data_IF_913802565282
#
_entry.id   IF_913802565282
#
_cell.length_a   1.000
_cell.length_b   1.000
_cell.length_c   1.000
_cell.angle_alpha   90.00
_cell.angle_beta   90.00
_cell.angle_gamma   90.00
#
_symmetry.space_group_name_H-M   'P 1'
#
loop_
_entity.id
_entity.type
_entity.pdbx_description
1 polymer ?
#
# COMPACT_ATOMS: atom_id res chain seq x y z
N UNK A 1 -9.68 -34.62 35.15
CA UNK A 1 -8.56 -34.04 34.17
C UNK A 1 -8.61 -33.14 34.21
N UNK A 2 -8.38 -32.28 34.95
CA UNK A 2 -8.11 -30.53 35.17
C UNK A 2 -7.46 -30.20 34.33
N UNK A 3 -7.11 -29.70 33.10
CA UNK A 3 -5.59 -29.31 32.18
C UNK A 3 -5.02 -28.28 33.03
N UNK A 4 -4.34 -28.26 34.30
CA UNK A 4 -3.76 -26.89 35.13
C UNK A 4 -2.83 -26.16 33.71
N UNK A 5 -3.69 -24.95 33.42
CA UNK A 5 -3.12 -24.04 32.41
C UNK A 5 -2.18 -23.59 33.22
N UNK A 6 -0.86 -23.86 32.93
CA UNK A 6 0.37 -23.66 33.25
C UNK A 6 0.88 -21.92 33.13
N UNK A 7 0.68 -21.17 34.36
CA UNK A 7 0.76 -20.12 34.48
C UNK A 7 1.60 -19.32 34.26
N UNK A 8 2.86 -19.74 33.49
CA UNK A 8 4.09 -19.11 33.02
C UNK A 8 3.28 -19.25 31.39
N UNK A 9 2.98 -19.58 30.90
CA UNK A 9 2.22 -19.38 29.15
C UNK A 9 1.31 -18.90 29.05
N UNK A 10 0.29 -18.24 30.10
CA UNK A 10 -0.48 -16.89 30.29
C UNK A 10 0.41 -15.97 29.97
N UNK A 11 0.82 -15.95 30.86
CA UNK A 11 1.77 -14.72 31.16
C UNK A 11 2.85 -14.15 30.13
N UNK A 12 3.34 -15.39 29.37
CA UNK A 12 3.83 -14.49 28.11
C UNK A 12 2.96 -14.65 26.73
N UNK A 13 1.71 -15.38 26.84
CA UNK A 13 0.86 -14.81 25.62
C UNK A 13 0.15 -13.76 26.02
N UNK A 14 0.40 -13.05 27.46
CA UNK A 14 -0.45 -11.50 27.72
C UNK A 14 1.04 -10.86 27.05
N UNK A 15 2.14 -11.00 27.00
CA UNK A 15 3.22 -10.47 27.00
C UNK A 15 3.40 -9.81 25.19
N UNK A 16 3.05 -10.90 24.98
CA UNK A 16 3.43 -10.79 23.13
C UNK A 16 1.72 -10.47 22.37
N UNK A 17 0.77 -10.63 23.51
CA UNK A 17 -0.66 -9.55 22.91
C UNK A 17 -0.07 -7.88 22.99
N UNK A 18 -0.08 -7.55 24.25
CA UNK A 18 0.49 -5.90 24.30
C UNK A 18 1.58 -5.90 23.40
N UNK A 19 2.32 -6.56 23.21
CA UNK A 19 3.42 -6.55 22.31
C UNK A 19 3.50 -5.81 20.66
N UNK A 20 1.78 -6.78 20.35
CA UNK A 20 1.68 -7.02 19.02
C UNK A 20 0.78 -5.74 18.94
N UNK A 21 0.23 -5.50 19.82
CA UNK A 21 -0.69 -4.06 19.87
C UNK A 21 0.12 -2.76 19.92
N UNK A 22 1.22 -3.04 20.56
CA UNK A 22 1.88 -1.40 20.76
C UNK A 22 2.42 -0.98 19.10
N UNK A 23 2.91 -2.56 18.60
CA UNK A 23 3.23 -2.38 17.07
C UNK A 23 2.82 -2.12 16.12
N UNK A 24 0.97 -2.34 16.24
CA UNK A 24 -0.01 -2.09 15.48
C UNK A 24 -0.38 -0.25 14.93
N UNK A 25 -0.03 0.11 17.17
CA UNK A 25 -0.88 1.58 17.56
C UNK A 25 0.62 2.32 16.85
N UNK A 26 2.04 1.49 16.34
CA UNK A 26 3.13 2.42 16.22
C UNK A 26 2.98 2.69 14.72
N UNK A 27 1.93 1.51 13.89
CA UNK A 27 2.25 1.24 12.56
C UNK A 27 1.14 2.45 11.98
N UNK A 28 0.20 2.66 12.84
CA UNK A 28 -0.77 3.59 12.75
C UNK A 28 -0.12 4.78 12.89
N UNK A 29 0.58 5.40 13.51
CA UNK A 29 1.12 6.62 13.82
C UNK A 29 2.38 6.76 13.35
N UNK A 30 2.67 5.94 11.82
CA UNK A 30 3.50 5.61 11.40
C UNK A 30 3.28 6.23 9.44
N UNK A 31 1.92 5.75 9.56
CA UNK A 31 1.12 6.00 7.84
C UNK A 31 1.00 7.70 8.37
N UNK A 32 -0.06 7.73 9.54
CA UNK A 32 -0.24 9.47 9.74
C UNK A 32 0.80 10.08 9.60
N UNK A 33 2.12 9.74 9.72
CA UNK A 33 3.31 10.62 9.76
C UNK A 33 3.76 10.59 8.13
N UNK A 34 3.93 9.43 7.34
CA UNK A 34 3.90 9.49 6.15
C UNK A 34 3.24 10.33 5.05
N UNK A 35 1.94 10.06 5.78
CA UNK A 35 0.87 10.81 4.51
C UNK A 35 1.26 11.72 5.06
N UNK A 36 1.46 12.76 6.28
CA UNK A 36 1.66 14.01 6.48
C UNK A 36 3.11 14.19 5.84
N UNK A 37 3.93 14.22 5.67
CA UNK A 37 5.57 14.11 4.71
C UNK A 37 5.17 14.34 3.28
N UNK A 38 4.55 13.24 2.73
CA UNK A 38 3.29 12.96 1.50
C UNK A 38 2.79 14.09 1.03
N UNK A 39 2.13 14.89 1.52
CA UNK A 39 0.98 15.92 1.36
C UNK A 39 1.79 17.04 1.13
N UNK A 40 3.05 17.31 2.39
CA UNK A 40 3.56 18.63 2.30
C UNK A 40 4.66 18.47 1.32
N UNK A 41 5.41 17.41 0.84
CA UNK A 41 6.65 17.06 -0.27
C UNK A 41 5.49 16.94 -1.82
N UNK A 42 4.20 17.43 -1.82
CA UNK A 42 3.96 17.21 -3.07
C UNK A 42 4.56 18.31 -3.71
N UNK A 43 4.85 17.95 -4.73
CA UNK A 43 5.42 19.14 -6.17
C UNK A 43 4.23 20.23 -6.34
N UNK A 44 4.51 21.19 -6.77
CA UNK A 44 3.95 22.58 -7.28
C UNK A 44 4.32 23.53 -8.34
N UNK A 45 3.47 23.57 -9.59
CA UNK A 45 2.42 22.74 -9.60
C UNK A 45 2.34 21.01 -10.09
N UNK A 46 1.92 20.67 -9.78
CA UNK A 46 1.25 18.81 -10.06
C UNK A 46 0.59 18.56 -11.12
N UNK A 47 1.48 17.72 -12.01
CA UNK A 47 0.69 16.99 -13.38
C UNK A 47 -0.32 16.05 -12.85
N UNK A 48 -0.73 15.69 -13.76
CA UNK A 48 -1.76 14.37 -13.98
C UNK A 48 -1.29 12.72 -13.16
N UNK A 49 0.29 13.07 -13.61
CA UNK A 49 0.64 11.63 -12.98
C UNK A 49 1.21 11.76 -11.73
N UNK A 50 1.75 12.56 -11.07
CA UNK A 50 2.26 12.84 -10.24
C UNK A 50 0.92 13.18 -8.89
N UNK A 51 -0.24 13.38 -9.38
CA UNK A 51 -1.56 13.36 -8.37
C UNK A 51 -1.89 11.89 -8.82
N UNK A 52 -1.53 11.19 -9.53
CA UNK A 52 -2.27 9.96 -9.13
C UNK A 52 -1.10 8.74 -8.59
N UNK A 53 0.17 9.23 -8.73
CA UNK A 53 1.19 8.76 -8.14
C UNK A 53 0.94 8.99 -6.36
N UNK A 54 0.80 10.11 -5.80
CA UNK A 54 0.43 10.85 -4.35
C UNK A 54 -0.95 10.30 -3.92
N UNK A 55 -2.22 10.21 -5.19
CA UNK A 55 -3.46 9.44 -4.88
C UNK A 55 -2.93 7.51 -4.32
N UNK A 56 -2.30 6.77 -5.61
CA UNK A 56 -1.90 5.53 -5.09
C UNK A 56 -0.99 5.32 -3.57
N UNK A 57 0.32 6.20 -3.65
CA UNK A 57 0.59 6.26 -2.50
C UNK A 57 -0.17 6.66 -1.06
N UNK A 58 -0.89 7.12 -1.31
CA UNK A 58 -1.44 7.53 0.42
C UNK A 58 -2.37 6.20 0.25
N UNK A 59 -3.21 5.90 -0.50
CA UNK A 59 -4.20 4.85 -0.31
C UNK A 59 -3.56 3.23 -0.04
N UNK A 60 -2.44 3.27 -0.74
CA UNK A 60 -1.53 1.95 -0.02
C UNK A 60 -1.14 2.45 1.53
N UNK A 61 -0.96 3.16 1.81
CA UNK A 61 -0.44 3.96 3.51
C UNK A 61 -2.06 3.70 4.27
N UNK A 62 -2.92 3.93 3.40
CA UNK A 62 -4.05 3.34 4.15
C UNK A 62 -4.74 2.35 4.66
N UNK A 63 -4.20 1.32 3.02
CA UNK A 63 -4.59 -0.01 3.43
C UNK A 63 -3.71 -0.59 4.73
N UNK A 64 -2.24 -0.11 5.05
CA UNK A 64 -1.56 -0.44 6.28
C UNK A 64 -2.02 0.19 6.98
N UNK A 65 -2.65 1.11 7.31
CA UNK A 65 -3.15 1.78 8.62
C UNK A 65 -4.45 0.86 8.84
N UNK A 66 -5.56 0.34 7.71
CA UNK A 66 -6.93 -0.28 7.91
C UNK A 66 -6.31 -1.55 8.83
N UNK A 67 -5.35 -2.14 8.01
CA UNK A 67 -4.33 -3.61 8.74
C UNK A 67 -4.13 -3.27 9.91
N UNK A 68 -3.55 -2.27 10.43
CA UNK A 68 -3.30 -1.99 11.73
C UNK A 68 -4.38 -1.82 12.61
N UNK A 69 -5.33 -1.01 12.29
CA UNK A 69 -6.15 -0.66 12.95
C UNK A 69 -7.49 -1.33 13.75
N UNK A 70 -7.27 -2.49 12.60
CA UNK A 70 -8.37 -3.90 12.89
C UNK A 70 -7.88 -4.71 13.45
N UNK A 71 -6.11 -4.79 13.88
CA UNK A 71 -5.28 -5.60 14.56
C UNK A 71 -5.64 -5.63 16.26
N UNK A 72 -5.21 -3.85 16.25
CA UNK A 72 -5.46 -3.30 17.32
C UNK A 72 -6.74 -3.37 17.88
N UNK A 73 -8.08 -3.40 17.73
CA UNK A 73 -8.98 -2.94 18.09
C UNK A 73 -9.50 -4.51 18.23
N UNK A 74 -8.97 -5.71 17.67
CA UNK A 74 -9.63 -7.49 17.89
C UNK A 74 -8.40 -7.30 19.03
N UNK A 75 -7.35 -6.96 19.40
CA UNK A 75 -6.84 -7.43 20.59
C UNK A 75 -6.56 -6.43 22.07
N UNK A 76 -7.28 -5.37 21.16
CA UNK A 76 -7.72 -4.17 22.70
C UNK A 76 -9.27 -5.44 23.20
N UNK A 77 -10.12 -5.45 22.32
CA UNK A 77 -11.26 -5.97 22.21
C UNK A 77 -10.74 -7.56 23.52
N UNK A 78 -9.70 -8.41 22.51
CA UNK A 78 -9.33 -9.78 23.68
C UNK A 78 -8.53 -9.20 25.13
N UNK A 79 -8.20 -8.15 25.09
CA UNK A 79 -7.38 -7.77 26.44
C UNK A 79 -8.25 -7.35 27.70
N UNK A 80 -9.61 -6.69 26.93
CA UNK A 80 -10.81 -6.18 27.77
C UNK A 80 -12.16 -7.42 28.19
N UNK A 81 -11.06 -7.29 29.71
CA UNK A 81 -12.66 -8.32 30.21
C UNK A 81 -13.84 -7.24 30.58
N UNK A 82 -13.80 -5.93 30.26
CA UNK A 82 -15.03 -5.25 30.48
C UNK A 82 -14.98 -4.10 29.60
N UNK A 83 -16.62 -3.56 29.07
CA UNK A 83 -17.16 -3.17 28.12
C UNK A 83 -16.02 -1.69 27.76
N UNK A 84 -15.48 -1.71 26.91
CA UNK A 84 -14.89 -0.44 26.25
C UNK A 84 -13.47 -0.53 25.64
N UNK A 85 -13.75 -1.13 24.61
CA UNK A 85 -12.31 -1.20 23.93
C UNK A 85 -12.07 0.15 23.33
N UNK A 86 -11.06 0.69 24.12
CA UNK A 86 -10.83 2.37 23.72
C UNK A 86 -9.79 2.23 22.38
N UNK A 87 -10.41 2.22 21.45
CA UNK A 87 -10.41 2.55 20.19
C UNK A 87 -9.34 3.47 19.89
N UNK A 88 -8.33 3.31 19.29
CA UNK A 88 -7.17 4.16 19.37
C UNK A 88 -7.84 5.51 18.70
N UNK A 89 -7.91 6.89 19.68
CA UNK A 89 -8.74 7.80 18.48
C UNK A 89 -7.63 8.21 17.59
N UNK A 90 -7.55 7.77 16.45
CA UNK A 90 -6.66 8.52 15.16
C UNK A 90 -7.24 9.26 14.70
N UNK A 91 -8.13 10.71 15.14
CA UNK A 91 -8.71 11.56 14.26
C UNK A 91 -8.02 11.80 13.09
N UNK A 92 -6.79 11.53 12.88
CA UNK A 92 -6.12 11.75 11.54
C UNK A 92 -6.05 10.68 10.19
N UNK A 93 -6.18 9.79 11.02
CA UNK A 93 -7.03 8.20 10.05
C UNK A 93 -8.24 8.75 9.77
N UNK A 94 -8.90 8.50 10.97
CA UNK A 94 -10.60 8.85 10.35
C UNK A 94 -10.83 9.94 9.50
N UNK A 95 -10.14 11.20 9.59
CA UNK A 95 -9.81 11.86 8.43
C UNK A 95 -10.08 11.59 7.33
N UNK A 96 -8.96 11.30 7.20
CA UNK A 96 -8.18 11.03 5.89
C UNK A 96 -9.18 9.79 5.26
N UNK A 97 -9.85 8.55 6.10
CA UNK A 97 -11.10 7.78 5.55
C UNK A 97 -12.10 7.99 5.17
N UNK A 98 -12.67 9.07 5.54
CA UNK A 98 -13.62 10.12 5.28
C UNK A 98 -13.40 10.58 3.96
N UNK A 99 -12.16 11.26 3.37
CA UNK A 99 -12.08 11.47 2.05
C UNK A 99 -12.10 10.88 1.19
N UNK A 100 -11.32 9.39 1.90
CA UNK A 100 -11.47 8.33 0.81
C UNK A 100 -12.69 8.02 0.35
N UNK A 101 -12.91 7.53 -1.10
CA UNK A 101 -14.32 6.75 -1.63
C UNK A 101 -13.94 5.25 -1.49
N UNK A 102 -14.80 4.66 -1.25
CA UNK A 102 -15.08 2.81 -1.70
C UNK A 102 -15.78 2.59 -2.55
N UNK A 103 -14.53 1.43 -3.65
CA UNK A 103 -15.51 1.03 -4.62
C UNK A 103 -15.10 -0.21 -4.42
N UNK A 104 -16.53 -1.31 -4.13
CA UNK A 104 -16.30 -2.75 -3.86
C UNK A 104 -14.98 -2.59 -2.45
N UNK A 105 -14.00 -3.62 -2.77
CA UNK A 105 -13.13 -3.82 -2.15
C UNK A 105 -11.88 -2.86 -2.64
N UNK A 106 -11.94 -2.06 -2.86
CA UNK A 106 -10.79 -1.01 -3.49
C UNK A 106 -10.94 0.74 -2.96
N UNK A 107 -10.02 0.95 -2.19
CA UNK A 107 -10.12 2.59 -2.27
C UNK A 107 -9.16 3.04 -2.95
N UNK A 108 -10.44 4.36 -3.02
CA UNK A 108 -9.76 5.40 -3.95
C UNK A 108 -9.61 6.68 -3.08
N UNK A 109 -8.38 7.17 -3.32
CA UNK A 109 -7.98 8.31 -2.76
C UNK A 109 -7.63 9.55 -3.60
N UNK A 110 -8.22 11.15 -3.05
CA UNK A 110 -8.21 12.11 -3.94
C UNK A 110 -7.32 13.16 -2.83
N UNK A 111 -5.67 13.66 -3.20
CA UNK A 111 -5.19 14.04 -2.59
C UNK A 111 -6.03 15.74 -2.36
N UNK A 112 -6.67 15.95 -3.96
CA UNK A 112 -7.35 17.32 -4.20
C UNK A 112 -8.58 17.61 -3.46
N UNK A 113 -8.95 16.83 -2.81
CA UNK A 113 -9.92 16.61 -1.64
C UNK A 113 -9.50 16.81 -0.21
N UNK A 114 -8.26 17.02 0.11
CA UNK A 114 -7.90 16.85 1.35
C UNK A 114 -7.16 18.29 1.67
N UNK A 115 -8.00 19.17 3.06
CA UNK A 115 -8.16 20.38 3.26
C UNK A 115 -6.28 20.05 4.14
N UNK A 116 -5.81 20.67 3.61
CA UNK A 116 -4.07 20.13 4.24
C UNK A 116 -3.83 20.85 5.22
N UNK A 117 -4.24 22.62 5.48
CA UNK A 117 -3.90 23.31 6.93
C UNK A 117 -4.66 21.95 8.35
N UNK A 118 -6.19 22.02 7.53
CA UNK A 118 -6.73 21.15 9.11
C UNK A 118 -6.06 19.83 8.99
N UNK A 119 -5.67 18.83 8.21
CA UNK A 119 -4.84 17.56 8.52
C UNK A 119 -3.75 17.53 8.93
N UNK A 120 -2.95 18.90 8.49
CA UNK A 120 -1.29 18.85 9.24
C UNK A 120 -2.13 19.30 10.80
N UNK A 121 -2.65 19.72 11.37
CA UNK A 121 -3.32 20.05 12.55
C UNK A 121 -3.53 19.15 13.09
N UNK A 122 -4.54 17.85 12.47
CA UNK A 122 -4.82 17.11 13.26
C UNK A 122 -3.42 15.79 13.44
N UNK A 123 -2.80 15.75 12.34
CA UNK A 123 -1.54 14.97 12.70
C UNK A 123 -0.12 15.34 13.21
N UNK A 124 -0.62 16.58 14.31
CA UNK A 124 0.82 16.72 15.27
C UNK A 124 1.02 15.01 15.80
N UNK A 125 2.24 15.21 15.99
CA UNK A 125 2.81 14.25 16.90
C UNK A 125 4.16 14.28 17.09
N UNK A 126 4.68 13.82 18.64
CA UNK A 126 6.31 13.92 18.58
C UNK A 126 6.91 12.71 17.76
N UNK A 127 7.62 12.75 16.96
CA UNK A 127 8.43 12.25 15.96
C UNK A 127 9.62 11.26 17.31
N UNK A 128 10.21 11.47 18.43
CA UNK A 128 10.45 10.55 19.27
C UNK A 128 9.89 9.33 19.33
N UNK A 129 8.54 9.35 19.02
CA UNK A 129 7.93 8.12 19.45
C UNK A 129 8.17 6.84 18.13
N UNK A 130 9.19 7.28 17.06
CA UNK A 130 9.67 6.82 15.99
C UNK A 130 11.28 6.30 16.08
N UNK A 131 11.78 6.64 17.61
CA UNK A 131 12.93 6.22 17.60
C UNK A 131 13.69 5.61 17.08
N UNK A 132 14.93 4.81 16.43
CA UNK A 132 15.86 3.88 15.45
C UNK A 132 14.47 3.21 14.83
N UNK A 133 13.29 3.53 14.56
CA UNK A 133 11.95 3.03 13.28
C UNK A 133 12.34 3.32 11.99
N UNK A 134 13.22 4.93 11.82
CA UNK A 134 13.57 6.02 10.98
C UNK A 134 14.74 5.45 9.94
N UNK A 135 15.03 3.75 10.19
CA UNK A 135 15.85 3.39 8.98
C UNK A 135 15.43 2.91 8.05
N UNK A 136 16.23 3.29 6.96
CA UNK A 136 16.20 3.46 5.17
C UNK A 136 15.95 2.06 4.51
N UNK A 137 16.07 0.87 5.21
CA UNK A 137 15.97 0.03 4.96
C UNK A 137 14.73 -0.75 4.66
N UNK A 138 13.87 -0.57 5.69
CA UNK A 138 12.64 -1.20 5.26
C UNK A 138 11.12 -0.65 4.76
N UNK A 139 11.22 0.86 5.04
CA UNK A 139 10.00 1.70 4.40
C UNK A 139 10.52 2.90 3.40
N UNK A 140 10.56 2.84 2.08
CA UNK A 140 10.88 3.98 0.98
C UNK A 140 10.32 5.06 1.28
N UNK A 141 10.79 6.13 1.93
CA UNK A 141 10.43 7.59 1.52
C UNK A 141 9.72 7.62 0.30
N UNK A 142 8.76 6.97 -0.18
CA UNK A 142 7.99 7.17 -1.66
C UNK A 142 7.69 8.49 -2.60
N UNK A 143 7.42 9.35 -1.00
CA UNK A 143 7.41 11.04 -1.50
C UNK A 143 8.21 11.35 -1.76
N UNK A 144 9.60 11.29 -1.43
CA UNK A 144 10.89 12.06 -2.06
C UNK A 144 11.32 11.24 -3.00
N UNK A 145 10.47 10.84 -3.96
CA UNK A 145 11.30 9.58 -5.43
C UNK A 145 10.72 10.83 -6.59
N UNK A 146 12.13 10.98 -7.49
CA UNK A 146 11.89 11.51 -8.80
C UNK A 146 10.98 10.82 -9.57
N UNK A 147 10.04 11.65 -10.84
CA UNK A 147 9.53 11.13 -11.52
C UNK A 147 10.44 9.78 -12.22
N UNK A 148 11.22 9.73 -12.33
CA UNK A 148 11.63 7.92 -12.47
C UNK A 148 12.16 6.92 -11.55
N UNK A 149 11.83 7.42 -10.55
CA UNK A 149 11.71 6.88 -8.95
C UNK A 149 12.68 6.77 -8.06
N UNK A 150 12.83 5.52 -7.19
CA UNK A 150 13.51 5.87 -6.12
C UNK A 150 14.92 5.98 -6.24
N UNK A 151 15.94 6.12 -7.56
CA UNK A 151 17.41 6.48 -7.71
C UNK A 151 18.12 4.71 -7.79
N UNK A 152 19.35 5.02 -7.52
CA UNK A 152 20.69 3.96 -7.40
C UNK A 152 20.34 3.08 -8.18
N UNK A 153 19.71 2.87 -9.52
CA UNK A 153 19.95 1.25 -10.01
C UNK A 153 18.37 0.78 -9.33
N UNK A 154 17.80 1.21 -8.61
CA UNK A 154 16.71 0.56 -7.75
C UNK A 154 15.39 0.18 -8.28
N UNK A 155 15.11 -0.61 -9.03
CA UNK A 155 13.89 -1.17 -9.81
C UNK A 155 12.69 0.17 -9.34
N UNK A 156 12.34 0.87 -9.99
CA UNK A 156 10.48 1.46 -9.76
C UNK A 156 9.54 0.51 -9.69
N UNK A 157 8.79 0.40 -8.37
CA UNK A 157 7.69 -0.29 -8.21
C UNK A 157 6.64 -0.18 -9.90
N UNK A 158 5.63 -1.15 -10.38
CA UNK A 158 4.76 -0.67 -11.02
C UNK A 158 3.91 0.16 -10.56
N UNK A 159 3.57 0.47 -8.97
CA UNK A 159 2.30 1.07 -8.84
C UNK A 159 3.14 2.64 -9.03
N UNK A 160 4.35 2.74 -9.38
CA UNK A 160 5.18 4.11 -9.13
C UNK A 160 5.05 4.62 -10.81
N UNK A 161 5.53 3.62 -11.66
CA UNK A 161 5.36 3.60 -13.18
C UNK A 161 3.32 4.00 -13.65
N UNK A 162 2.86 2.99 -13.21
CA UNK A 162 1.43 3.08 -13.47
C UNK A 162 0.59 3.08 -12.18
N UNK A 163 0.36 4.00 -11.70
CA UNK A 163 -0.57 4.13 -10.69
C UNK A 163 -1.61 3.99 -10.85
N UNK A 164 -2.52 3.10 -10.30
CA UNK A 164 -3.69 2.55 -10.43
C UNK A 164 -4.79 3.93 -9.62
N UNK A 165 -5.97 4.49 -10.30
CA UNK A 165 -6.94 4.92 -9.27
C UNK A 165 -7.71 4.33 -8.15
N UNK A 166 -7.82 3.02 -7.88
CA UNK A 166 -8.45 2.28 -7.15
C UNK A 166 -7.52 1.22 -7.01
N UNK A 167 -6.83 1.23 -5.67
CA UNK A 167 -6.27 0.35 -4.90
C UNK A 167 -6.81 -0.64 -3.85
N UNK A 168 -6.53 -1.97 -4.48
CA UNK A 168 -6.72 -2.97 -3.62
C UNK A 168 -6.32 -3.42 -2.32
N UNK A 169 -6.69 -4.00 -1.32
CA UNK A 169 -5.77 -4.12 0.08
C UNK A 169 -5.09 -5.49 -0.91
N UNK A 170 -3.60 -4.57 0.04
CA UNK A 170 -2.32 -5.56 -0.16
C UNK A 170 -2.80 -6.82 -0.24
N UNK A 171 -2.19 -8.25 -0.69
CA UNK A 171 -2.77 -9.35 -0.23
C UNK A 171 -1.72 -10.10 0.49
N UNK A 172 -2.27 -10.14 1.86
CA UNK A 172 -1.51 -10.48 2.78
C UNK A 172 -0.33 -12.03 2.54
N UNK A 173 0.61 -11.49 2.22
CA UNK A 173 1.42 -12.50 1.44
C UNK A 173 1.99 -13.60 2.82
N UNK A 174 1.68 -14.39 2.96
CA UNK A 174 2.11 -15.63 3.92
C UNK A 174 3.43 -16.07 3.63
N UNK A 175 4.04 -16.44 4.33
CA UNK A 175 5.54 -17.20 3.84
C UNK A 175 5.30 -18.30 2.91
N UNK A 176 4.06 -18.92 3.40
CA UNK A 176 3.64 -20.33 2.24
C UNK A 176 3.67 -19.80 0.67
N UNK A 177 2.78 -18.75 0.70
CA UNK A 177 2.25 -18.15 -0.40
C UNK A 177 2.96 -17.18 -1.40
N UNK A 178 3.94 -17.38 -0.70
CA UNK A 178 5.05 -16.49 -1.64
C UNK A 178 5.87 -17.64 -2.83
N UNK A 179 5.80 -18.53 -2.16
CA UNK A 179 6.10 -19.69 -3.30
C UNK A 179 5.47 -19.81 -3.87
N UNK A 180 4.03 -20.04 -3.78
CA UNK A 180 2.80 -20.10 -4.86
C UNK A 180 2.80 -18.55 -5.48
N UNK A 181 2.82 -17.55 -4.82
CA UNK A 181 3.09 -16.65 -6.05
C UNK A 181 4.07 -15.90 -6.77
N UNK A 182 5.20 -16.74 -6.34
CA UNK A 182 5.94 -16.76 -7.28
C UNK A 182 6.22 -17.81 -8.48
N UNK A 183 5.87 -19.12 -8.06
CA UNK A 183 5.47 -19.65 -9.63
C UNK A 183 3.98 -19.26 -10.35
N UNK A 184 3.10 -18.73 -9.66
CA UNK A 184 1.65 -18.02 -10.20
C UNK A 184 2.07 -17.22 -11.61
N UNK A 185 3.34 -16.26 -10.56
CA UNK A 185 4.12 -14.79 -11.28
C UNK A 185 4.42 -15.40 -12.31
N UNK A 186 5.68 -16.37 -12.79
CA UNK A 186 5.93 -16.54 -13.46
C UNK A 186 4.98 -17.73 -14.71
N UNK A 187 4.46 -18.26 -14.05
CA UNK A 187 2.97 -18.65 -14.91
C UNK A 187 2.48 -17.58 -16.08
N UNK A 188 2.16 -16.55 -15.33
CA UNK A 188 1.78 -15.43 -16.23
C UNK A 188 2.57 -14.98 -17.15
N UNK A 189 3.84 -14.72 -16.35
CA UNK A 189 4.62 -14.02 -17.41
C UNK A 189 4.88 -15.03 -18.69
N UNK A 190 4.76 -16.20 -18.74
CA UNK A 190 4.99 -16.93 -19.56
C UNK A 190 3.98 -16.54 -20.49
N UNK A 191 2.56 -17.05 -20.04
CA UNK A 191 1.43 -16.95 -20.68
C UNK A 191 1.58 -15.60 -21.22
N UNK A 192 1.51 -14.34 -20.68
CA UNK A 192 2.01 -13.36 -21.14
C UNK A 192 3.26 -13.54 -22.65
N UNK A 193 4.13 -13.79 -22.74
CA UNK A 193 5.33 -13.63 -23.46
C UNK A 193 4.80 -14.37 -24.46
N UNK A 194 3.83 -15.68 -24.67
CA UNK A 194 3.13 -16.28 -25.73
C UNK A 194 2.34 -15.51 -26.11
N UNK A 195 1.05 -14.76 -25.47
CA UNK A 195 0.24 -13.83 -25.95
C UNK A 195 0.91 -12.94 -26.70
N UNK A 196 2.25 -12.45 -26.37
CA UNK A 196 2.97 -11.30 -27.07
C UNK A 196 3.59 -11.38 -28.38
N UNK A 197 4.20 -13.02 -28.52
CA UNK A 197 4.63 -13.43 -29.27
C UNK A 197 3.53 -13.88 -30.69
N UNK A 198 2.37 -14.47 -30.44
CA UNK A 198 1.10 -14.15 -31.36
C UNK A 198 0.92 -13.50 -31.56
N UNK A 199 0.60 -12.23 -31.31
CA UNK A 199 0.21 -10.80 -31.73
C UNK A 199 1.65 -10.05 -32.69
N UNK A 200 2.57 -10.64 -32.30
CA UNK A 200 4.07 -10.36 -33.25
C UNK A 200 3.71 -10.93 -34.18
N UNK A 201 3.52 -12.30 -34.66
CA UNK A 201 2.85 -12.99 -35.50
C UNK A 201 1.70 -12.05 -36.60
N UNK A 202 0.60 -12.01 -35.85
CA UNK A 202 -0.68 -11.25 -36.23
C UNK A 202 0.13 -9.87 -37.16
N UNK A 203 0.97 -9.04 -36.38
CA UNK A 203 1.23 -7.92 -37.24
C UNK A 203 1.94 -8.16 -38.25
N UNK A 204 3.02 -9.38 -38.67
CA UNK A 204 4.07 -9.18 -39.53
C UNK A 204 3.32 -9.75 -40.71
N UNK A 205 2.02 -10.89 -40.33
CA UNK A 205 1.22 -11.16 -41.76
C UNK A 205 0.25 -9.92 -42.38
N UNK A 206 0.07 -9.16 -41.07
CA UNK A 206 -0.37 -7.92 -41.65
C UNK A 206 0.74 -6.97 -42.42
N UNK A 207 1.37 -6.64 -42.17
CA UNK A 207 2.24 -6.25 -42.63
C UNK A 207 2.76 -6.37 -44.01
N UNK A 208 2.89 -7.67 -44.27
CA UNK A 208 3.38 -8.40 -45.60
C UNK A 208 2.12 -8.19 -46.79
N UNK A 209 0.86 -8.48 -45.95
CA UNK A 209 -0.47 -7.75 -46.89
C UNK A 209 -0.64 -7.22 -47.24
N UNK A 210 -0.07 -5.84 -46.57
CA UNK A 210 -0.03 -4.13 -46.77
C UNK A 210 0.69 -4.09 -48.03
N UNK A 211 1.94 -4.89 -47.59
CA UNK A 211 3.16 -4.52 -48.77
C UNK A 211 2.73 -5.23 -50.07
N UNK A 212 1.55 -6.27 -50.05
CA UNK A 212 1.33 -7.02 -51.32
C UNK A 212 0.26 -5.91 -52.10
N UNK A 213 -0.64 -5.60 -51.50
CA UNK A 213 -1.59 -4.89 -52.23
C UNK A 213 -0.85 -3.59 -52.57
N UNK A 214 0.01 -2.75 -51.95
CA UNK A 214 0.85 -1.56 -52.21
C UNK A 214 1.86 -2.06 -53.43
N UNK A 215 1.72 -3.05 -53.62
CA UNK A 215 2.54 -3.74 -54.96
C UNK A 215 1.42 -3.80 -55.84
N UNK A 216 0.36 -4.37 -56.07
CA UNK A 216 -0.74 -4.18 -56.81
C UNK A 216 -0.70 -3.16 -57.29
N UNK A 217 -1.08 -1.57 -56.15
CA UNK A 217 -1.71 -0.80 -56.54
C UNK A 217 -0.56 0.05 -57.50
N UNK A 218 0.94 -0.17 -57.66
CA UNK A 218 1.26 0.08 -58.04
C UNK A 218 2.03 -0.32 -59.62
N UNK A 219 1.27 -1.67 -60.02
CA UNK A 219 0.91 -1.80 -61.40
C UNK A 219 0.28 -1.84 -62.38
#
# INVERSE_FOLDING_TARGET
>A
MSSESNPSAAAAAVVETKSTLTSARLECLLVVWRVREALQAMPQPADNLTIRRWNHGIARELWVAISAFGLAGALEMALSDDDGAAVMSSQPLTYLLRVAEWRNRRLRFSVLKVDIPTYLALSSMDLRVFYRMEDNTTFPHWWTWSTEGPGDGKRCPGWWANPSADVGAPMPVFEPDKEDLATMAGDMYLTLEGILAEKEAELRDIDDCIAEEELELSR
#
